data_IF_449563089018
#
_entry.id   IF_449563089018
#
_cell.length_a   1.000
_cell.length_b   1.000
_cell.length_c   1.000
_cell.angle_alpha   90.00
_cell.angle_beta   90.00
_cell.angle_gamma   90.00
#
_symmetry.space_group_name_H-M   'P 1'
#
loop_
_entity.id
_entity.type
_entity.pdbx_description
1 polymer ?
#
# COMPACT_ATOMS: atom_id res chain seq x y z
N UNK A 1 -2.47 -6.50 0.27
CA UNK A 1 -3.28 -5.76 0.78
C UNK A 1 -4.21 -6.86 0.98
N UNK A 2 -4.90 -7.72 1.94
CA UNK A 2 -5.63 -8.64 2.09
C UNK A 2 -6.81 -9.03 2.92
N UNK A 3 -5.96 -8.55 4.42
CA UNK A 3 -6.33 -8.62 5.57
C UNK A 3 -7.73 -7.62 5.66
N UNK A 4 -8.90 -8.07 6.09
CA UNK A 4 -10.24 -7.41 6.10
C UNK A 4 -11.00 -7.87 7.51
N UNK A 5 -10.70 -6.70 8.47
CA UNK A 5 -11.60 -7.24 9.72
C UNK A 5 -13.51 -6.86 9.53
N UNK A 6 -13.88 -7.86 9.34
CA UNK A 6 -15.26 -7.30 9.14
C UNK A 6 -16.06 -7.00 10.29
N UNK A 7 -17.26 -6.52 10.90
CA UNK A 7 -18.02 -6.67 12.15
C UNK A 7 -19.19 -6.39 11.77
N UNK A 8 -20.02 -7.25 12.19
CA UNK A 8 -21.75 -6.99 12.19
C UNK A 8 -21.93 -5.86 12.89
N UNK A 9 -23.40 -4.93 12.45
CA UNK A 9 -24.10 -4.46 13.15
C UNK A 9 -24.06 -3.75 14.59
N UNK A 10 -24.20 -5.64 15.19
CA UNK A 10 -23.82 -6.15 16.79
C UNK A 10 -23.29 -5.36 17.45
N UNK A 11 -21.74 -5.74 16.58
CA UNK A 11 -20.38 -5.29 17.02
C UNK A 11 -19.49 -6.52 17.26
N UNK A 12 -20.22 -7.79 16.74
CA UNK A 12 -19.37 -9.04 16.71
C UNK A 12 -18.94 -8.90 15.17
N UNK A 13 -17.35 -9.77 15.32
CA UNK A 13 -16.55 -10.15 14.55
C UNK A 13 -16.97 -11.40 13.57
N UNK A 14 -17.18 -11.06 12.46
CA UNK A 14 -17.82 -11.65 11.11
C UNK A 14 -16.37 -12.49 10.71
N UNK A 15 -15.72 -11.98 10.98
CA UNK A 15 -14.23 -12.76 9.96
C UNK A 15 -13.41 -13.19 11.33
N UNK A 16 -14.24 -13.97 11.74
CA UNK A 16 -13.89 -15.28 13.06
C UNK A 16 -13.21 -16.85 12.80
N UNK A 17 -13.13 -17.02 11.12
CA UNK A 17 -11.88 -17.90 10.74
C UNK A 17 -11.27 -18.16 9.53
N UNK A 18 -10.41 -18.69 9.67
CA UNK A 18 -9.04 -18.67 8.86
C UNK A 18 -9.88 -18.94 7.62
N UNK A 19 -10.88 -19.21 6.88
CA UNK A 19 -11.67 -19.12 5.84
C UNK A 19 -12.28 -18.23 5.15
N UNK A 20 -12.23 -16.92 6.00
CA UNK A 20 -12.78 -15.51 6.28
C UNK A 20 -11.54 -14.70 5.71
N UNK A 21 -10.89 -14.74 7.27
CA UNK A 21 -9.88 -14.46 7.38
C UNK A 21 -8.26 -14.21 5.96
N UNK A 22 -8.16 -13.39 5.35
CA UNK A 22 -6.86 -13.82 4.85
C UNK A 22 -5.40 -12.89 4.50
N UNK A 23 -4.58 -14.14 5.12
CA UNK A 23 -2.89 -13.73 5.46
C UNK A 23 -2.62 -13.56 3.81
N UNK A 24 -1.96 -13.33 3.56
CA UNK A 24 -0.83 -12.87 2.95
C UNK A 24 -0.32 -14.46 2.48
N UNK A 25 -0.32 -15.14 1.72
CA UNK A 25 0.33 -16.33 0.87
C UNK A 25 1.45 -15.84 0.05
N UNK A 26 1.87 -17.06 -0.39
CA UNK A 26 2.97 -17.28 -1.12
C UNK A 26 2.48 -16.28 -2.43
N UNK A 27 1.50 -16.56 -3.15
CA UNK A 27 0.77 -15.78 -4.23
C UNK A 27 0.50 -14.18 -3.99
N UNK A 28 1.00 -14.00 -3.18
CA UNK A 28 0.35 -12.58 -2.25
C UNK A 28 2.02 -11.71 -2.60
N UNK A 29 3.37 -12.18 -2.19
CA UNK A 29 4.34 -11.89 -2.36
C UNK A 29 5.01 -11.40 -4.04
N UNK A 30 5.70 -10.59 -3.97
CA UNK A 30 6.35 -9.55 -5.62
C UNK A 30 6.68 -10.65 -6.13
N UNK A 31 6.71 -11.02 -7.30
CA UNK A 31 7.77 -11.95 -8.04
C UNK A 31 8.95 -11.35 -7.86
N UNK A 32 9.57 -10.13 -8.24
CA UNK A 32 10.62 -9.74 -7.78
C UNK A 32 10.81 -9.11 -6.58
N UNK A 33 11.24 -9.66 -5.36
CA UNK A 33 11.64 -9.37 -4.12
C UNK A 33 12.97 -9.15 -3.61
N UNK A 34 13.69 -7.50 -4.23
CA UNK A 34 14.97 -7.60 -4.04
C UNK A 34 14.71 -6.93 -2.73
N UNK A 35 15.83 -7.21 -1.57
CA UNK A 35 16.21 -6.49 -0.78
C UNK A 35 17.72 -6.30 -0.52
N UNK A 36 18.28 -5.22 0.03
CA UNK A 36 19.75 -4.71 0.03
C UNK A 36 20.02 -4.04 1.10
N UNK A 37 21.04 -5.38 1.97
CA UNK A 37 21.59 -4.77 3.45
C UNK A 37 22.76 -3.50 3.17
N UNK A 38 22.45 -2.43 3.49
CA UNK A 38 23.37 -1.26 3.42
C UNK A 38 24.92 -1.50 4.00
N UNK A 39 25.47 -1.60 3.67
CA UNK A 39 27.16 -1.68 4.48
C UNK A 39 27.45 -0.30 5.12
N UNK A 40 26.93 -0.39 6.58
CA UNK A 40 27.16 1.07 7.19
C UNK A 40 28.30 1.08 8.16
N UNK A 41 28.95 2.37 8.43
CA UNK A 41 30.38 2.22 8.66
C UNK A 41 29.63 1.81 10.42
N UNK A 42 30.89 1.95 11.09
CA UNK A 42 31.12 1.59 12.74
C UNK A 42 30.11 2.89 13.36
N UNK A 43 29.52 2.09 14.76
CA UNK A 43 28.63 2.93 15.49
C UNK A 43 29.14 2.91 16.53
N UNK A 44 29.48 4.14 17.24
CA UNK A 44 30.05 3.79 18.80
C UNK A 44 28.93 3.65 19.58
N UNK A 45 27.66 4.17 19.46
CA UNK A 45 26.27 4.16 19.88
C UNK A 45 25.51 2.72 20.18
N UNK A 46 26.35 1.30 19.56
CA UNK A 46 25.25 0.68 19.49
C UNK A 46 25.98 -0.32 19.61
N UNK A 47 26.12 -1.85 20.50
CA UNK A 47 26.40 -3.51 20.43
C UNK A 47 26.75 -3.49 19.10
N UNK A 48 27.63 -3.89 18.75
CA UNK A 48 28.38 -4.76 17.74
C UNK A 48 27.89 -3.63 16.10
N UNK A 49 27.84 -2.42 16.64
CA UNK A 49 27.52 -1.60 15.23
C UNK A 49 25.95 -1.72 14.74
N UNK A 50 24.94 -2.93 15.88
CA UNK A 50 23.95 -3.36 15.65
C UNK A 50 22.73 -2.58 15.35
N UNK A 51 21.74 -2.58 14.16
CA UNK A 51 20.83 -1.57 14.36
C UNK A 51 19.25 -2.35 15.05
N UNK A 52 19.28 -2.45 15.97
CA UNK A 52 18.48 -2.89 17.29
C UNK A 52 18.31 -1.82 18.25
N UNK A 53 17.23 -1.36 18.07
CA UNK A 53 16.79 -0.13 18.86
C UNK A 53 15.50 -0.42 19.97
N UNK A 54 16.03 -1.28 21.21
CA UNK A 54 15.05 -1.48 21.87
C UNK A 54 14.59 -0.28 22.66
N UNK A 55 13.62 -0.09 22.75
CA UNK A 55 12.90 1.49 23.00
C UNK A 55 13.14 1.74 24.56
N UNK A 56 14.12 2.45 24.77
CA UNK A 56 13.57 3.85 25.74
C UNK A 56 14.02 5.02 25.31
N UNK A 57 13.07 5.87 25.98
CA UNK A 57 12.64 6.76 25.84
C UNK A 57 12.71 7.71 24.04
N UNK A 58 11.57 7.66 23.84
CA UNK A 58 10.63 8.65 22.42
C UNK A 58 10.95 9.93 23.42
N UNK A 59 11.96 10.85 22.44
CA UNK A 59 12.55 12.16 21.88
C UNK A 59 13.01 12.40 20.81
N UNK A 60 12.54 12.87 19.58
CA UNK A 60 13.28 13.66 19.40
C UNK A 60 12.61 13.69 17.73
N UNK A 61 11.15 14.99 17.30
CA UNK A 61 11.18 16.21 16.56
C UNK A 61 11.25 15.60 14.99
N UNK A 62 10.53 15.26 14.73
CA UNK A 62 9.90 15.77 13.30
C UNK A 62 11.32 16.91 12.82
N UNK A 63 12.15 16.83 12.13
CA UNK A 63 12.45 17.59 10.50
C UNK A 63 12.67 16.42 9.41
N UNK A 64 12.63 17.56 8.65
CA UNK A 64 12.98 16.75 6.76
C UNK A 64 14.10 16.34 6.93
N UNK A 65 14.76 15.19 6.93
CA UNK A 65 16.05 14.12 6.16
C UNK A 65 15.66 12.77 6.78
N UNK A 66 14.81 12.39 5.89
CA UNK A 66 13.49 11.04 6.24
C UNK A 66 13.94 9.64 6.64
N UNK A 67 15.36 9.18 6.22
CA UNK A 67 15.64 7.69 5.80
C UNK A 67 16.46 7.45 6.97
N UNK A 68 17.49 8.13 7.51
CA UNK A 68 18.71 7.95 8.28
C UNK A 68 19.27 7.48 9.75
N UNK A 69 17.51 7.57 10.33
CA UNK A 69 17.24 6.91 11.65
C UNK A 69 16.70 5.99 12.02
N UNK A 70 16.18 6.23 10.79
CA UNK A 70 15.19 4.47 11.15
C UNK A 70 15.82 3.15 11.11
N UNK A 71 16.61 2.50 11.68
CA UNK A 71 16.89 1.33 11.63
C UNK A 71 16.41 0.60 13.64
N UNK A 72 14.76 0.93 13.75
CA UNK A 72 14.32 -0.47 14.45
C UNK A 72 14.05 -1.49 13.26
N UNK A 73 14.51 -2.31 13.39
CA UNK A 73 14.56 -2.98 12.31
C UNK A 73 13.59 -3.81 11.87
N UNK A 74 12.61 -4.32 13.22
CA UNK A 74 11.49 -4.69 13.71
C UNK A 74 10.07 -4.45 12.69
N UNK A 75 9.61 -2.80 13.33
CA UNK A 75 8.52 -2.67 12.69
C UNK A 75 8.75 -1.84 11.46
N UNK A 76 9.79 -1.61 10.80
CA UNK A 76 10.00 -0.71 9.46
C UNK A 76 9.77 -1.08 8.42
N UNK A 77 10.46 -2.16 8.03
CA UNK A 77 9.41 -3.32 6.91
C UNK A 77 8.35 -3.40 7.08
N UNK A 78 7.29 -3.39 7.82
CA UNK A 78 5.51 -3.30 7.72
C UNK A 78 5.11 -1.99 7.11
N UNK A 79 6.18 -0.65 7.70
CA UNK A 79 5.91 0.15 6.96
C UNK A 79 6.02 0.52 5.49
N UNK A 80 7.25 -0.43 5.25
CA UNK A 80 7.58 -0.39 4.02
C UNK A 80 6.17 -1.33 3.00
N UNK A 81 5.34 -2.13 3.67
CA UNK A 81 4.31 -2.70 2.99
C UNK A 81 3.72 -1.54 2.38
N UNK A 82 3.12 -0.20 2.95
CA UNK A 82 2.52 1.20 2.45
C UNK A 82 2.66 1.20 1.30
N UNK A 83 3.99 1.15 0.50
CA UNK A 83 4.52 1.04 -1.12
C UNK A 83 3.59 0.78 -1.91
N UNK A 84 3.37 -0.36 -1.60
CA UNK A 84 2.18 -1.26 -2.37
C UNK A 84 1.06 -0.23 -2.36
N UNK A 85 0.56 -0.19 -1.67
CA UNK A 85 -0.57 0.55 -1.18
C UNK A 85 -0.63 2.37 -2.38
N UNK A 86 0.46 2.74 -2.24
CA UNK A 86 1.11 3.75 -2.66
C UNK A 86 0.79 3.43 -4.12
N UNK A 87 1.45 2.57 -4.89
CA UNK A 87 1.16 1.77 -6.15
C UNK A 87 0.00 1.96 -6.51
N UNK A 88 -0.79 0.85 -5.69
CA UNK A 88 -2.05 0.45 -6.43
C UNK A 88 -3.12 1.66 -6.24
N UNK A 89 -2.83 2.97 -5.27
CA UNK A 89 -3.35 4.68 -5.57
C UNK A 89 -3.30 4.89 -6.77
N UNK A 90 -1.45 4.98 -7.51
CA UNK A 90 -1.30 5.69 -8.39
C UNK A 90 -1.65 4.76 -9.76
N UNK A 91 -2.23 3.68 -9.65
CA UNK A 91 -2.74 2.78 -11.04
C UNK A 91 -4.13 2.73 -10.80
N UNK A 92 -4.60 3.16 -9.88
CA UNK A 92 -6.22 3.90 -10.21
C UNK A 92 -6.35 5.08 -10.30
N UNK A 93 -5.15 5.95 -10.38
CA UNK A 93 -5.26 7.55 -10.69
C UNK A 93 -5.16 7.24 -12.40
N UNK A 94 -4.00 6.39 -12.56
CA UNK A 94 -3.81 6.43 -13.72
C UNK A 94 -5.05 6.06 -14.94
N UNK A 95 -5.57 4.68 -14.47
CA UNK A 95 -6.52 3.90 -14.84
C UNK A 95 -7.65 4.99 -14.98
N UNK A 96 -8.10 6.12 -14.37
CA UNK A 96 -9.54 6.99 -14.12
C UNK A 96 -8.39 8.34 -15.37
N UNK A 97 -7.16 8.56 -15.10
CA UNK A 97 -6.84 9.28 -16.27
C UNK A 97 -7.24 8.76 -18.25
N UNK A 98 -6.89 7.63 -17.75
CA UNK A 98 -7.35 6.57 -19.02
C UNK A 98 -8.50 6.79 -20.02
N UNK A 99 -9.33 6.34 -18.73
CA UNK A 99 -10.78 6.22 -19.04
C UNK A 99 -11.66 7.79 -19.61
N UNK A 100 -10.64 8.56 -19.02
CA UNK A 100 -11.35 10.04 -19.85
C UNK A 100 -10.80 10.24 -20.92
N UNK A 101 -9.42 9.76 -21.25
CA UNK A 101 -9.05 10.35 -22.47
C UNK A 101 -10.16 9.34 -23.70
N UNK A 102 -10.57 8.36 -23.68
CA UNK A 102 -11.52 7.63 -24.23
C UNK A 102 -12.50 7.84 -24.20
N UNK A 103 -13.25 8.38 -23.41
CA UNK A 103 -14.42 9.35 -23.07
C UNK A 103 -14.30 10.51 -23.45
N UNK A 104 -13.64 10.91 -24.11
CA UNK A 104 -13.63 12.18 -24.41
C UNK A 104 -13.97 13.67 -23.04
N UNK A 105 -13.67 13.57 -22.64
CA UNK A 105 -14.36 14.20 -21.17
C UNK A 105 -13.08 15.36 -20.70
N UNK A 106 -13.51 16.46 -21.01
CA UNK A 106 -12.60 17.62 -20.97
C UNK A 106 -12.75 18.28 -19.21
N UNK A 107 -11.91 17.64 -18.35
CA UNK A 107 -11.68 18.24 -17.30
C UNK A 107 -10.52 17.43 -16.28
N UNK A 108 -10.55 17.81 -15.42
CA UNK A 108 -9.76 16.96 -14.39
C UNK A 108 -10.03 16.01 -13.77
N UNK A 109 -9.27 15.35 -13.29
CA UNK A 109 -9.74 14.27 -12.71
C UNK A 109 -10.01 14.32 -11.11
N UNK A 110 -11.38 13.84 -10.97
CA UNK A 110 -11.89 13.84 -9.32
C UNK A 110 -10.53 13.03 -8.46
N UNK A 111 -10.36 14.12 -7.71
CA UNK A 111 -10.14 13.83 -6.61
C UNK A 111 -10.34 12.64 -5.78
N UNK A 112 -9.71 11.20 -5.25
CA UNK A 112 -10.21 10.31 -4.81
C UNK A 112 -9.35 9.57 -3.63
N UNK A 113 -10.14 8.83 -2.81
CA UNK A 113 -9.89 8.59 -1.62
C UNK A 113 -9.56 7.00 -1.78
N UNK A 114 -8.76 6.02 -1.24
CA UNK A 114 -8.40 4.79 -1.47
C UNK A 114 -8.27 4.25 -0.31
N UNK A 115 -9.43 3.65 0.32
CA UNK A 115 -9.32 3.05 1.98
C UNK A 115 -8.30 2.04 2.21
N UNK A 116 -8.01 1.85 3.11
CA UNK A 116 -7.13 0.87 3.55
C UNK A 116 -8.30 -0.63 4.37
N UNK A 117 -8.55 -1.67 4.15
CA UNK A 117 -7.55 -2.25 3.26
C UNK A 117 -7.86 -1.62 1.50
N UNK A 118 -7.16 -1.39 0.52
CA UNK A 118 -6.99 -1.33 -1.05
C UNK A 118 -7.44 -2.76 -1.42
N UNK A 119 -8.62 -3.61 -1.16
CA UNK A 119 -8.99 -4.82 -2.02
C UNK A 119 -9.35 -4.83 -2.97
N UNK A 120 -9.30 -5.68 -4.15
CA UNK A 120 -10.00 -5.96 -5.52
C UNK A 120 -11.22 -5.36 -5.78
N UNK A 121 -12.17 -5.61 -4.99
CA UNK A 121 -13.45 -5.35 -5.48
C UNK A 121 -13.33 -3.62 -5.17
N UNK A 122 -13.15 -3.12 -4.13
CA UNK A 122 -12.75 -0.99 -3.54
C UNK A 122 -12.12 -1.06 -5.04
N UNK A 123 -10.45 -1.68 -5.21
CA UNK A 123 -9.49 -1.17 -6.47
C UNK A 123 -10.88 -0.96 -7.67
N UNK A 124 -11.60 -2.29 -8.23
CA UNK A 124 -12.32 -2.28 -9.10
C UNK A 124 -13.46 -1.32 -9.28
N UNK A 125 -13.77 -1.28 -8.38
CA UNK A 125 -14.98 0.22 -8.16
C UNK A 125 -14.47 1.67 -8.44
N UNK A 126 -13.41 1.57 -7.63
CA UNK A 126 -12.41 2.58 -7.68
C UNK A 126 -11.93 3.23 -9.73
N UNK A 127 -11.26 1.96 -9.91
CA UNK A 127 -11.48 2.33 -11.49
C UNK A 127 -12.44 2.67 -12.74
N UNK A 128 -13.85 2.10 -11.93
CA UNK A 128 -14.47 2.30 -12.86
C UNK A 128 -15.13 1.24 -13.46
N UNK A 129 -16.73 0.63 -13.35
CA UNK A 129 -16.56 -0.72 -14.31
C UNK A 129 -16.81 -0.37 -15.71
N UNK A 130 -17.50 0.97 -16.66
CA UNK A 130 -17.17 1.07 -17.83
C UNK A 130 -15.91 0.98 -18.47
N UNK A 131 -15.01 0.79 -17.98
CA UNK A 131 -13.12 0.77 -18.91
C UNK A 131 -13.75 -0.27 -19.71
N UNK A 132 -14.34 -1.32 -19.67
CA UNK A 132 -14.08 -2.60 -21.18
C UNK A 132 -14.83 -1.86 -22.13
N UNK A 133 -16.27 -1.16 -21.95
CA UNK A 133 -16.77 -0.37 -22.84
C UNK A 133 -16.66 0.93 -23.54
N UNK A 134 -15.89 1.48 -22.59
CA UNK A 134 -15.24 2.84 -23.10
C UNK A 134 -13.99 2.47 -23.84
N UNK A 135 -13.28 1.62 -23.56
CA UNK A 135 -11.70 1.37 -24.53
C UNK A 135 -12.48 0.64 -25.76
N UNK A 136 -13.48 -0.11 -25.98
CA UNK A 136 -13.79 -0.84 -26.99
C UNK A 136 -14.48 0.57 -27.89
N UNK A 137 -15.24 1.72 -27.79
CA UNK A 137 -15.68 3.01 -27.89
C UNK A 137 -14.54 3.36 -28.75
N UNK A 138 -13.42 3.42 -28.08
CA UNK A 138 -12.00 4.45 -28.73
C UNK A 138 -11.59 3.52 -29.73
N UNK A 139 -11.57 2.05 -29.70
CA UNK A 139 -11.12 1.38 -31.18
C UNK A 139 -11.79 1.72 -32.07
N UNK A 140 -13.63 1.51 -32.12
CA UNK A 140 -14.47 1.70 -33.20
C UNK A 140 -14.93 3.20 -33.63
N UNK A 141 -14.43 4.13 -33.37
CA UNK A 141 -14.73 5.67 -33.17
C UNK A 141 -13.43 5.95 -34.42
#
# INVERSE_FOLDING_TARGET
>A
MHEEYLTNEDGLMVSNSTWKYKIPTIDTIPQNFNVHLLNSGHHQKRVLSSKVQCHQHIQCLLNINLITLFAASGELPLLLAASVHCATRATVKAAREQLKLWGNLYGSVSEFYLDIPAIIPIVKTQCGLDYVEKYLESILA
#
